data_IF_648432832635
#
_entry.id   IF_648432832635
#
_cell.length_a   1.000
_cell.length_b   1.000
_cell.length_c   1.000
_cell.angle_alpha   90.00
_cell.angle_beta   90.00
_cell.angle_gamma   90.00
#
_symmetry.space_group_name_H-M   'P 1'
#
loop_
_entity.id
_entity.type
_entity.pdbx_description
1 polymer ?
#
# COMPACT_ATOMS: atom_id res chain seq x y z
N UNK A 1 25.90 33.50 70.67
CA UNK A 1 26.67 32.21 69.89
C UNK A 1 25.25 31.82 69.18
N UNK A 2 25.20 32.13 67.32
CA UNK A 2 24.16 31.89 66.65
C UNK A 2 24.81 30.58 65.97
N UNK A 3 23.79 28.97 66.26
CA UNK A 3 23.74 27.85 65.16
C UNK A 3 23.22 28.08 64.32
N UNK A 4 24.03 28.02 63.36
CA UNK A 4 23.51 27.90 61.77
C UNK A 4 23.21 26.24 61.40
N UNK A 5 21.80 26.00 61.23
CA UNK A 5 21.50 24.92 61.01
C UNK A 5 21.67 24.63 59.31
N UNK A 6 22.78 23.40 58.95
CA UNK A 6 22.46 23.02 57.67
C UNK A 6 21.79 22.09 57.15
N UNK A 7 20.81 22.00 56.25
CA UNK A 7 19.55 21.55 55.73
C UNK A 7 19.97 21.03 54.12
N UNK A 8 20.58 19.35 54.43
CA UNK A 8 21.38 19.04 52.77
C UNK A 8 20.04 18.22 51.89
N UNK A 9 19.90 18.77 51.36
CA UNK A 9 18.56 18.14 50.42
C UNK A 9 19.14 16.74 49.55
N UNK A 10 19.18 16.33 49.75
CA UNK A 10 19.85 14.48 48.83
C UNK A 10 18.70 14.26 48.10
N UNK A 11 19.04 14.96 46.55
CA UNK A 11 17.98 14.78 45.26
C UNK A 11 18.67 13.15 44.65
N UNK A 12 17.46 12.67 44.96
CA UNK A 12 18.33 11.01 44.86
C UNK A 12 17.33 11.26 42.73
N UNK A 13 18.06 11.52 41.89
CA UNK A 13 17.66 10.70 40.63
C UNK A 13 17.21 9.80 40.45
N UNK A 14 16.36 8.97 40.14
CA UNK A 14 15.61 7.98 39.36
C UNK A 14 15.91 7.90 38.28
N UNK A 15 16.73 7.60 37.41
CA UNK A 15 17.14 7.28 36.29
C UNK A 15 15.96 6.47 35.59
N UNK A 16 14.68 6.46 35.11
CA UNK A 16 14.06 5.14 34.53
C UNK A 16 14.57 4.69 33.29
N UNK A 17 15.63 3.75 33.58
CA UNK A 17 15.98 2.87 32.08
C UNK A 17 14.69 2.69 31.42
N UNK A 18 14.39 3.28 30.30
CA UNK A 18 13.46 2.78 29.36
C UNK A 18 13.98 1.21 28.77
N UNK A 19 13.45 0.65 29.08
CA UNK A 19 13.59 -0.88 28.91
C UNK A 19 13.27 -1.06 27.18
N UNK A 20 13.95 -1.08 26.22
CA UNK A 20 13.75 -1.59 24.59
C UNK A 20 12.72 -3.05 25.10
N UNK A 21 11.50 -3.30 24.22
CA UNK A 21 10.91 -4.35 24.55
C UNK A 21 11.65 -5.11 24.38
N UNK A 22 11.08 -6.25 24.76
CA UNK A 22 12.08 -7.86 24.65
C UNK A 22 11.37 -8.73 22.90
N UNK A 23 12.10 -8.64 22.26
CA UNK A 23 11.70 -9.58 21.07
C UNK A 23 10.51 -10.96 21.15
N UNK A 24 9.42 -10.52 20.92
CA UNK A 24 7.99 -11.65 21.03
C UNK A 24 9.20 -13.10 21.08
N UNK A 25 8.57 -14.05 21.63
CA UNK A 25 9.06 -15.35 22.10
C UNK A 25 8.57 -16.26 20.59
N UNK A 26 9.18 -17.18 20.42
CA UNK A 26 8.79 -17.73 19.13
C UNK A 26 7.24 -18.40 18.62
N UNK A 27 6.85 -18.83 20.11
CA UNK A 27 5.53 -19.48 19.96
C UNK A 27 4.53 -18.00 19.57
N UNK A 28 4.58 -16.95 20.17
CA UNK A 28 4.27 -15.73 19.96
C UNK A 28 4.13 -15.10 18.22
N UNK A 29 5.32 -15.28 17.94
CA UNK A 29 5.56 -15.28 16.77
C UNK A 29 5.39 -16.16 16.05
N UNK A 30 4.86 -17.36 15.87
CA UNK A 30 4.72 -18.67 15.25
C UNK A 30 2.47 -17.72 15.00
N UNK A 31 1.70 -17.45 16.61
CA UNK A 31 0.92 -17.03 16.25
C UNK A 31 0.21 -15.98 15.24
N UNK A 32 1.11 -14.79 15.69
CA UNK A 32 1.00 -13.80 14.66
C UNK A 32 1.03 -14.00 13.49
N UNK A 33 1.70 -15.01 12.70
CA UNK A 33 1.88 -15.04 11.35
C UNK A 33 0.75 -16.22 10.95
N UNK A 34 0.23 -16.77 12.20
CA UNK A 34 -1.05 -17.85 11.48
C UNK A 34 -2.15 -16.81 11.50
N UNK A 35 -2.40 -15.88 12.45
CA UNK A 35 -3.74 -15.54 12.40
C UNK A 35 -3.01 -13.93 11.57
N UNK A 36 -2.42 -13.72 10.88
CA UNK A 36 -1.94 -13.30 10.15
C UNK A 36 -2.27 -13.49 8.02
N UNK A 37 -1.96 -15.18 8.76
CA UNK A 37 -2.67 -15.82 7.25
C UNK A 37 -3.75 -15.97 7.09
N UNK A 38 -4.09 -16.47 8.30
CA UNK A 38 -5.90 -16.64 8.29
C UNK A 38 -6.56 -15.47 7.82
N UNK A 39 -6.19 -14.11 8.10
CA UNK A 39 -6.54 -13.01 7.91
C UNK A 39 -6.20 -12.30 6.40
N UNK A 40 -5.26 -12.48 5.84
CA UNK A 40 -4.82 -12.49 4.64
C UNK A 40 -5.41 -13.75 3.15
N UNK A 41 -5.70 -14.59 3.51
CA UNK A 41 -6.58 -15.93 2.74
C UNK A 41 -7.89 -15.88 2.45
N UNK A 42 -8.56 -15.04 3.92
CA UNK A 42 -10.10 -14.06 4.06
C UNK A 42 -10.39 -13.26 3.29
N UNK A 43 -9.00 -11.96 3.67
CA UNK A 43 -9.70 -10.35 3.62
C UNK A 43 -10.64 -10.42 2.28
N UNK A 44 -9.97 -10.92 1.05
CA UNK A 44 -10.90 -10.29 -0.24
C UNK A 44 -12.32 -10.92 0.10
N UNK A 45 -12.60 -11.90 0.78
CA UNK A 45 -14.43 -12.38 0.69
C UNK A 45 -15.04 -11.60 1.58
N UNK A 46 -14.60 -10.86 2.34
CA UNK A 46 -14.81 -9.60 3.49
C UNK A 46 -14.92 -8.67 2.60
N UNK A 47 -14.86 -8.44 1.59
CA UNK A 47 -15.11 -6.84 0.89
C UNK A 47 -16.36 -6.84 0.72
N UNK A 48 -17.11 -6.35 1.04
CA UNK A 48 -18.21 -5.60 -0.03
C UNK A 48 -17.84 -5.45 -1.32
N UNK A 49 -19.04 -5.32 -2.55
CA UNK A 49 -19.22 -4.42 -2.88
C UNK A 49 -19.15 -2.72 -2.98
N UNK A 50 -18.31 -2.10 -3.45
CA UNK A 50 -18.00 -0.74 -3.58
C UNK A 50 -17.24 0.05 -4.38
N UNK A 51 -17.50 1.21 -4.65
CA UNK A 51 -16.47 2.22 -5.40
C UNK A 51 -16.16 3.53 -4.49
N UNK A 52 -14.71 3.62 -5.14
CA UNK A 52 -13.89 4.52 -4.51
C UNK A 52 -13.58 5.57 -5.68
N UNK A 53 -12.34 6.37 -5.39
CA UNK A 53 -11.60 7.23 -6.29
C UNK A 53 -10.28 6.84 -5.73
N UNK A 54 -9.93 6.40 -7.28
CA UNK A 54 -8.15 6.03 -6.85
C UNK A 54 -7.57 7.55 -8.01
N UNK A 55 -6.78 8.31 -7.15
CA UNK A 55 -5.51 9.21 -7.39
C UNK A 55 -4.03 8.87 -7.89
N UNK A 56 -3.76 8.94 -9.07
CA UNK A 56 -2.37 8.75 -9.30
C UNK A 56 -1.00 9.59 -9.98
N UNK A 57 -0.48 9.97 -9.24
CA UNK A 57 0.30 11.01 -8.80
C UNK A 57 1.72 10.58 -9.93
N UNK A 58 1.93 10.64 -11.06
CA UNK A 58 3.26 9.92 -11.79
C UNK A 58 4.52 10.73 -12.18
N UNK A 59 5.54 10.33 -11.79
CA UNK A 59 6.67 10.95 -11.91
C UNK A 59 7.74 10.27 -12.64
N UNK A 60 8.49 10.76 -13.34
CA UNK A 60 9.39 10.62 -13.80
C UNK A 60 10.82 10.81 -13.55
N UNK A 61 12.28 10.01 -13.38
CA UNK A 61 13.73 10.70 -13.85
C UNK A 61 14.27 9.72 -15.04
N UNK A 62 14.47 10.90 -15.71
CA UNK A 62 14.68 10.24 -17.74
C UNK A 62 16.00 9.78 -17.51
N UNK A 63 16.77 10.34 -16.31
CA UNK A 63 18.47 9.59 -16.15
C UNK A 63 18.58 8.54 -14.88
N UNK A 64 18.08 8.54 -13.76
CA UNK A 64 18.39 7.90 -12.83
C UNK A 64 19.18 8.66 -11.79
N UNK A 65 19.23 10.20 -12.34
CA UNK A 65 20.40 10.99 -11.63
C UNK A 65 19.74 12.39 -11.54
N UNK A 66 18.59 12.89 -12.37
CA UNK A 66 18.13 14.31 -11.98
C UNK A 66 17.06 14.75 -10.85
N UNK A 67 16.38 13.45 -10.33
CA UNK A 67 15.64 13.52 -9.48
C UNK A 67 13.87 13.79 -10.49
N UNK A 68 13.38 13.30 -9.71
CA UNK A 68 12.01 13.26 -10.42
C UNK A 68 11.13 14.10 -10.36
N UNK A 69 10.71 14.23 -11.76
CA UNK A 69 9.45 15.35 -12.02
C UNK A 69 8.29 14.66 -12.62
N UNK A 70 7.40 15.81 -11.55
CA UNK A 70 5.48 15.29 -12.25
C UNK A 70 5.34 14.99 -14.05
N UNK A 71 5.00 14.27 -14.04
CA UNK A 71 4.42 13.49 -15.77
C UNK A 71 3.27 13.92 -15.78
N UNK A 72 1.94 13.57 -14.82
CA UNK A 72 0.68 13.55 -14.74
C UNK A 72 0.05 13.57 -13.54
N UNK A 73 -1.41 13.24 -13.55
CA UNK A 73 -2.25 14.11 -12.36
C UNK A 73 -3.35 12.82 -13.27
N UNK A 74 -3.77 11.68 -12.69
CA UNK A 74 -4.30 10.87 -12.90
C UNK A 74 -5.48 10.68 -11.82
N UNK A 75 -6.79 10.74 -12.12
CA UNK A 75 -7.92 10.74 -11.57
C UNK A 75 -9.01 9.63 -12.59
N UNK A 76 -9.10 8.58 -11.44
CA UNK A 76 -9.69 7.06 -11.85
C UNK A 76 -11.08 6.73 -10.66
N UNK A 77 -12.25 6.34 -10.97
CA UNK A 77 -13.22 5.67 -10.21
C UNK A 77 -12.68 4.50 -10.48
N UNK A 78 -12.41 3.71 -9.52
CA UNK A 78 -12.51 2.38 -9.07
C UNK A 78 -14.05 1.77 -9.07
N UNK A 79 -14.25 0.25 -9.31
CA UNK A 79 -15.42 0.04 -8.88
C UNK A 79 -15.01 -1.71 -8.34
N UNK A 80 -14.64 -1.92 -7.27
CA UNK A 80 -15.13 -3.11 -6.50
C UNK A 80 -16.11 -3.64 -6.62
N UNK A 81 -16.38 -4.87 -7.06
CA UNK A 81 -17.87 -5.57 -7.66
C UNK A 81 -17.66 -7.54 -8.07
N UNK A 82 -17.93 -8.05 -7.16
CA UNK A 82 -17.55 -9.72 -7.66
C UNK A 82 -16.41 -9.82 -7.69
N UNK A 83 -15.62 -9.49 -6.41
CA UNK A 83 -14.27 -9.44 -6.62
C UNK A 83 -13.45 -9.05 -7.71
N UNK A 84 -13.50 -8.21 -8.52
CA UNK A 84 -13.19 -7.84 -10.08
C UNK A 84 -12.81 -6.44 -9.18
N UNK A 85 -12.08 -5.70 -10.00
CA UNK A 85 -11.72 -4.67 -10.13
C UNK A 85 -12.21 -3.87 -11.25
N UNK A 86 -12.64 -2.70 -11.19
CA UNK A 86 -13.07 -2.12 -13.24
C UNK A 86 -12.74 -0.41 -12.50
N UNK A 87 -11.51 0.02 -13.80
CA UNK A 87 -11.29 1.44 -13.36
C UNK A 87 -11.81 2.36 -14.80
N UNK A 88 -12.39 3.31 -14.86
CA UNK A 88 -12.79 4.35 -15.30
C UNK A 88 -12.27 5.56 -14.85
N UNK A 89 -11.55 6.49 -16.23
CA UNK A 89 -10.41 7.56 -16.32
C UNK A 89 -11.66 8.56 -15.95
N UNK A 90 -11.25 9.61 -15.25
CA UNK A 90 -12.65 10.48 -15.62
C UNK A 90 -11.52 11.90 -15.85
N UNK A 91 -10.42 12.15 -15.31
CA UNK A 91 -9.79 13.10 -15.32
C UNK A 91 -7.92 13.06 -15.55
N UNK A 92 -7.83 13.63 -16.52
CA UNK A 92 -6.12 14.02 -16.32
C UNK A 92 -5.79 14.91 -16.76
N UNK A 93 -4.71 15.84 -15.59
CA UNK A 93 -4.49 17.12 -14.95
C UNK A 93 -5.40 17.69 -15.07
N UNK A 94 -6.47 17.40 -14.09
CA UNK A 94 -7.45 18.40 -14.15
C UNK A 94 -8.37 18.56 -14.92
N UNK A 95 -8.05 17.97 -16.06
CA UNK A 95 -9.15 17.94 -17.81
C UNK A 95 -9.75 16.47 -17.17
N UNK A 96 -11.35 16.60 -18.12
CA UNK A 96 -12.25 15.35 -18.04
C UNK A 96 -11.64 14.42 -19.63
N UNK A 97 -11.51 13.42 -19.12
CA UNK A 97 -10.67 12.46 -19.89
C UNK A 97 -11.82 11.14 -20.05
N UNK A 98 -11.74 10.74 -21.54
CA UNK A 98 -11.97 9.11 -21.79
C UNK A 98 -11.44 7.95 -22.09
N UNK A 99 -10.23 8.54 -21.87
CA UNK A 99 -9.27 7.34 -21.60
C UNK A 99 -9.35 6.15 -21.08
N UNK A 100 -9.21 5.21 -21.62
CA UNK A 100 -9.29 3.75 -21.03
C UNK A 100 -8.38 3.47 -19.80
N UNK A 101 -8.29 2.78 -18.86
CA UNK A 101 -7.08 2.91 -17.90
C UNK A 101 -6.16 2.18 -18.99
N UNK A 102 -6.08 1.62 -19.70
CA UNK A 102 -5.32 0.78 -20.53
C UNK A 102 -4.37 1.73 -21.07
N UNK A 103 -5.31 3.13 -22.10
CA UNK A 103 -4.66 3.94 -22.65
C UNK A 103 -3.71 4.50 -22.44
N UNK A 104 -3.69 4.80 -20.75
CA UNK A 104 -2.76 6.18 -19.99
C UNK A 104 -1.28 5.56 -20.25
N UNK A 105 -1.09 3.86 -20.65
CA UNK A 105 0.59 3.43 -20.82
C UNK A 105 1.17 3.88 -19.37
N UNK A 106 1.94 3.84 -19.19
CA UNK A 106 3.08 3.71 -18.25
C UNK A 106 3.11 2.58 -17.23
N UNK A 107 3.57 2.95 -15.95
CA UNK A 107 3.96 1.39 -15.49
C UNK A 107 2.10 1.59 -14.56
N UNK A 108 2.32 0.45 -14.40
CA UNK A 108 0.85 0.24 -13.69
C UNK A 108 0.58 -0.98 -12.69
N UNK A 109 0.55 -1.25 -11.71
CA UNK A 109 -0.43 -2.50 -10.59
C UNK A 109 -1.33 -2.91 -10.33
N UNK A 110 -1.89 -4.23 -9.68
CA UNK A 110 -2.94 -4.14 -9.60
C UNK A 110 -2.94 -5.58 -8.70
N UNK A 111 -4.18 -5.95 -7.83
CA UNK A 111 -4.19 -6.88 -6.76
C UNK A 111 -3.59 -5.93 -5.22
N UNK A 112 -3.94 -4.75 -5.15
CA UNK A 112 -3.88 -4.27 -4.26
C UNK A 112 -5.16 -4.21 -3.38
N UNK A 113 -6.16 -4.65 -3.68
CA UNK A 113 -7.50 -4.97 -2.81
C UNK A 113 -7.13 -6.39 -1.65
N UNK A 114 -6.15 -6.82 -1.98
CA UNK A 114 -5.95 -8.36 -1.70
C UNK A 114 -5.22 -9.22 -1.96
N UNK A 115 -4.86 -9.13 -3.39
CA UNK A 115 -4.20 -10.21 -4.41
C UNK A 115 -3.21 -9.85 -3.84
N UNK A 116 -2.18 -9.46 -4.02
CA UNK A 116 -0.74 -8.68 -3.02
C UNK A 116 -0.43 -9.40 -1.96
N UNK A 117 -1.83 -9.46 -0.95
CA UNK A 117 -1.58 -9.97 0.31
C UNK A 117 -1.85 -11.48 0.22
N UNK A 118 -2.88 -11.64 -0.17
CA UNK A 118 -2.78 -13.15 -0.26
C UNK A 118 -2.05 -14.35 -0.90
N UNK A 119 -1.15 -13.61 -2.42
CA UNK A 119 -0.02 -14.01 -3.05
C UNK A 119 1.26 -14.37 -1.91
N UNK A 120 1.41 -13.06 -0.81
CA UNK A 120 2.55 -13.12 0.11
C UNK A 120 2.31 -14.62 1.33
N UNK A 121 0.93 -14.90 1.57
CA UNK A 121 0.51 -15.77 2.63
C UNK A 121 -0.63 -17.42 2.14
N UNK A 122 -0.06 -17.28 0.60
CA UNK A 122 -0.90 -18.41 0.42
C UNK A 122 0.13 -19.86 0.77
N UNK A 123 -0.45 -20.71 0.86
CA UNK A 123 0.16 -21.94 1.45
C UNK A 123 1.45 -22.66 0.42
N UNK A 124 0.65 -22.61 -0.40
CA UNK A 124 2.16 -22.69 -1.53
C UNK A 124 2.93 -22.03 -2.17
N UNK A 125 2.91 -20.88 -2.14
CA UNK A 125 3.96 -19.94 -1.73
C UNK A 125 5.07 -19.95 -1.37
N UNK A 126 4.86 -20.61 0.39
CA UNK A 126 5.68 -21.41 1.33
C UNK A 126 6.81 -20.75 1.68
N UNK A 127 6.33 -19.48 1.79
CA UNK A 127 6.91 -18.11 2.24
C UNK A 127 7.91 -17.69 3.53
N UNK A 128 8.77 -17.82 3.38
CA UNK A 128 9.78 -17.98 4.64
C UNK A 128 9.52 -16.37 5.53
N UNK A 129 8.85 -16.32 6.73
CA UNK A 129 9.15 -15.25 7.50
C UNK A 129 9.98 -15.21 8.54
N UNK A 130 10.86 -13.92 8.85
CA UNK A 130 11.61 -13.66 9.91
C UNK A 130 11.17 -12.90 11.14
N UNK A 131 11.30 -12.93 11.96
CA UNK A 131 10.89 -11.41 13.08
C UNK A 131 11.54 -10.30 13.05
N UNK A 132 11.73 -8.85 12.81
CA UNK A 132 12.54 -8.41 12.43
C UNK A 132 12.41 -7.10 13.75
N UNK A 133 11.28 -6.44 13.98
CA UNK A 133 11.48 -5.89 14.93
C UNK A 133 10.05 -4.93 15.63
N UNK A 134 9.89 -4.45 16.46
CA UNK A 134 8.45 -3.58 16.56
C UNK A 134 8.62 -2.45 15.52
N UNK A 135 7.53 -2.00 15.09
CA UNK A 135 7.31 -0.65 14.33
C UNK A 135 6.43 0.51 15.08
N UNK A 136 6.23 1.82 14.89
CA UNK A 136 4.77 2.76 14.87
C UNK A 136 4.48 2.88 13.58
N UNK A 137 3.44 2.34 13.25
CA UNK A 137 2.51 3.03 12.15
C UNK A 137 1.68 3.60 12.42
N UNK A 138 1.62 4.38 12.39
CA UNK A 138 0.10 5.83 12.17
C UNK A 138 -0.54 5.46 13.78
N UNK A 139 -0.09 5.60 14.85
CA UNK A 139 0.10 4.93 16.87
C UNK A 139 -0.70 3.69 16.97
N UNK A 140 -0.16 2.45 15.59
CA UNK A 140 -0.33 1.60 16.22
C UNK A 140 1.10 0.55 16.13
N UNK A 141 1.49 -0.55 17.20
CA UNK A 141 2.05 -0.96 17.31
C UNK A 141 2.30 -2.24 16.46
N UNK A 142 2.84 -2.41 15.02
CA UNK A 142 3.32 -3.37 14.45
C UNK A 142 4.67 -4.63 15.04
N UNK A 143 4.18 -5.93 15.16
CA UNK A 143 5.08 -6.60 14.40
C UNK A 143 5.65 -6.68 12.64
N UNK A 144 6.70 -6.73 12.74
CA UNK A 144 7.51 -6.17 11.06
C UNK A 144 8.24 -7.80 10.90
N UNK A 145 7.83 -7.99 10.28
CA UNK A 145 8.44 -9.56 9.45
C UNK A 145 8.76 -9.41 7.91
N UNK A 146 10.26 -9.56 7.61
CA UNK A 146 11.07 -9.59 6.27
C UNK A 146 10.58 -11.09 6.18
N UNK A 147 9.87 -11.00 4.70
CA UNK A 147 9.99 -12.00 3.78
C UNK A 147 10.33 -12.19 2.53
N UNK A 148 10.36 -14.06 1.96
CA UNK A 148 10.92 -14.38 0.83
C UNK A 148 10.00 -15.36 0.34
N UNK A 149 9.19 -14.89 -1.16
CA UNK A 149 8.97 -15.64 -2.28
C UNK A 149 9.60 -16.29 -3.39
N UNK A 150 9.90 -17.37 -3.28
CA UNK A 150 11.23 -18.06 -4.14
C UNK A 150 10.28 -17.99 -5.81
N UNK A 151 11.01 -17.98 -7.10
CA UNK A 151 10.27 -17.87 -8.20
C UNK A 151 9.64 -19.45 -8.47
N UNK A 152 9.90 -20.32 -8.37
CA UNK A 152 9.34 -21.38 -8.37
C UNK A 152 7.85 -21.70 -7.61
N UNK A 153 7.69 -20.38 -6.75
CA UNK A 153 6.16 -20.62 -5.85
C UNK A 153 5.95 -18.99 -6.00
N UNK A 154 5.57 -18.60 -7.11
CA UNK A 154 5.62 -16.85 -7.00
C UNK A 154 4.58 -16.95 -8.43
N UNK A 155 3.63 -16.14 -8.15
CA UNK A 155 2.48 -15.91 -9.01
C UNK A 155 2.68 -14.11 -9.10
N UNK A 156 3.84 -13.77 -9.05
CA UNK A 156 4.31 -12.32 -8.80
C UNK A 156 4.59 -12.30 -10.61
N UNK A 157 4.26 -11.29 -11.36
CA UNK A 157 4.23 -11.71 -12.99
C UNK A 157 4.91 -9.62 -13.26
N UNK A 158 5.72 -9.55 -14.05
CA UNK A 158 6.50 -8.03 -14.42
C UNK A 158 5.86 -8.29 -16.06
N UNK A 159 4.98 -7.57 -16.38
CA UNK A 159 4.39 -7.91 -17.93
C UNK A 159 4.92 -6.76 -18.84
N UNK A 160 4.86 -6.73 -19.82
CA UNK A 160 5.55 -5.54 -20.54
C UNK A 160 4.55 -6.03 -22.08
N UNK A 161 3.20 -5.64 -22.08
CA UNK A 161 2.54 -5.49 -23.14
C UNK A 161 2.87 -5.25 -24.61
N UNK A 162 3.56 -4.33 -24.93
CA UNK A 162 3.41 -3.82 -26.27
C UNK A 162 5.06 -4.89 -26.69
N UNK A 163 5.75 -5.51 -25.70
CA UNK A 163 6.96 -6.59 -26.11
C UNK A 163 6.40 -7.84 -26.07
N UNK A 164 5.08 -8.18 -25.78
CA UNK A 164 4.27 -9.50 -25.47
C UNK A 164 5.00 -10.02 -24.38
N UNK A 165 5.79 -9.52 -23.33
CA UNK A 165 6.80 -10.46 -22.75
C UNK A 165 5.84 -10.74 -21.22
N UNK A 166 6.42 -11.48 -20.77
CA UNK A 166 5.94 -11.95 -19.24
C UNK A 166 6.86 -12.68 -18.44
N UNK A 167 7.37 -12.07 -17.16
CA UNK A 167 7.97 -12.60 -16.58
C UNK A 167 7.51 -12.51 -15.13
N UNK A 168 7.67 -13.83 -14.31
CA UNK A 168 7.78 -14.67 -13.15
C UNK A 168 9.00 -14.22 -12.23
N UNK A 169 8.91 -13.24 -11.42
CA UNK A 169 10.34 -13.40 -10.60
C UNK A 169 9.97 -13.61 -9.01
N UNK A 170 10.99 -14.38 -8.63
CA UNK A 170 11.21 -14.16 -7.00
C UNK A 170 10.82 -12.74 -6.22
N UNK A 171 10.40 -12.54 -5.21
CA UNK A 171 10.08 -11.16 -4.36
C UNK A 171 10.64 -10.96 -2.60
N UNK A 172 11.04 -10.51 -2.60
CA UNK A 172 11.39 -10.28 -0.91
C UNK A 172 10.83 -9.30 -0.54
N UNK A 173 10.32 -8.70 1.19
CA UNK A 173 10.03 -7.30 1.20
C UNK A 173 9.46 -7.69 2.53
N UNK A 174 9.09 -6.78 3.47
CA UNK A 174 8.42 -6.78 4.67
C UNK A 174 6.64 -6.56 4.83
N UNK A 175 6.71 -7.20 5.61
CA UNK A 175 5.22 -7.11 6.49
C UNK A 175 4.88 -6.22 7.72
N UNK A 176 3.87 -5.71 7.76
CA UNK A 176 3.54 -4.89 9.24
C UNK A 176 2.59 -5.58 9.60
N UNK A 177 2.07 -6.01 10.94
CA UNK A 177 1.10 -7.02 11.50
C UNK A 177 0.87 -6.41 12.67
N UNK A 178 -0.52 -5.88 13.06
CA UNK A 178 -1.04 -5.16 13.88
C UNK A 178 -0.63 -6.28 15.48
N UNK A 179 -0.26 -5.50 16.31
CA UNK A 179 0.24 -6.27 17.78
C UNK A 179 -0.92 -7.14 18.12
N UNK A 180 -1.86 -6.01 17.84
CA UNK A 180 -3.46 -6.85 18.89
C UNK A 180 -4.41 -7.54 17.96
N UNK A 181 -4.67 -7.08 16.82
CA UNK A 181 -5.55 -7.61 15.79
C UNK A 181 -5.01 -8.72 14.45
N UNK A 182 -3.80 -8.36 14.64
CA UNK A 182 -2.86 -9.25 13.48
C UNK A 182 -3.26 -9.39 12.14
N UNK A 183 -3.79 -8.34 11.82
CA UNK A 183 -4.43 -7.82 10.23
C UNK A 183 -2.72 -6.98 9.98
N UNK A 184 -2.91 -7.06 8.22
CA UNK A 184 -1.23 -6.20 7.86
C UNK A 184 -2.10 -5.05 7.68
N UNK A 185 -1.14 -3.90 8.18
CA UNK A 185 -1.65 -2.58 7.46
C UNK A 185 -0.36 -2.43 6.41
N UNK A 186 1.26 -2.43 6.76
CA UNK A 186 1.64 -2.26 5.34
C UNK A 186 1.87 -3.52 4.81
N UNK A 187 2.78 -3.63 3.25
CA UNK A 187 3.23 -4.21 2.63
C UNK A 187 4.14 -3.88 1.89
N UNK A 188 5.32 -4.27 2.01
CA UNK A 188 6.45 -3.86 0.88
C UNK A 188 6.98 -4.99 0.08
N UNK A 189 7.45 -4.68 -1.44
CA UNK A 189 7.64 -6.03 -2.08
C UNK A 189 8.69 -5.30 -2.98
N UNK A 190 9.98 -6.06 -2.57
CA UNK A 190 10.61 -6.26 -4.26
C UNK A 190 11.25 -6.97 -4.69
N UNK A 191 10.84 -7.02 -6.32
CA UNK A 191 11.28 -8.03 -7.58
C UNK A 191 12.31 -8.33 -7.75
N UNK A 192 13.11 -10.07 -7.44
CA UNK A 192 14.19 -10.54 -7.39
C UNK A 192 14.22 -10.90 -8.73
N UNK A 193 15.62 -11.26 -8.78
CA UNK A 193 16.33 -12.23 -10.26
C UNK A 193 15.56 -12.17 -11.64
N UNK A 194 15.30 -10.40 -11.89
CA UNK A 194 14.77 -9.89 -13.07
C UNK A 194 16.27 -9.43 -13.93
N UNK A 195 16.27 -10.34 -15.03
CA UNK A 195 17.37 -10.50 -16.21
C UNK A 195 17.53 -9.16 -16.61
N UNK A 196 18.95 -8.90 -17.13
CA UNK A 196 19.25 -7.71 -17.17
C UNK A 196 19.26 -7.02 -18.69
N UNK A 197 18.69 -8.05 -19.48
CA UNK A 197 18.14 -7.36 -20.64
C UNK A 197 16.91 -7.86 -20.42
N UNK A 198 16.14 -7.68 -19.86
CA UNK A 198 14.67 -7.35 -19.92
C UNK A 198 14.63 -6.29 -19.95
N UNK A 199 13.46 -5.69 -20.41
CA UNK A 199 13.16 -4.20 -20.00
C UNK A 199 12.81 -3.28 -18.95
N UNK A 200 12.60 -4.11 -18.27
CA UNK A 200 12.39 -3.56 -16.52
C UNK A 200 13.32 -4.14 -15.66
N UNK A 201 14.17 -3.66 -14.78
CA UNK A 201 15.75 -4.10 -14.02
C UNK A 201 14.96 -4.18 -12.88
N UNK A 202 14.25 -3.33 -12.10
CA UNK A 202 13.96 -2.80 -10.98
C UNK A 202 12.07 -3.33 -10.90
N UNK A 203 11.64 -3.46 -10.07
CA UNK A 203 10.24 -3.32 -9.34
C UNK A 203 10.08 -3.47 -7.70
N UNK A 204 9.60 -2.68 -7.16
CA UNK A 204 9.67 -2.58 -6.13
C UNK A 204 8.08 -1.40 -5.99
N UNK A 205 7.33 -2.19 -4.63
CA UNK A 205 6.34 -1.51 -4.12
C UNK A 205 6.22 -1.11 -2.70
N UNK A 206 5.19 -0.05 -2.32
CA UNK A 206 4.86 -0.22 -0.87
C UNK A 206 3.31 0.13 -0.96
N UNK A 207 2.39 -0.68 -0.18
CA UNK A 207 1.05 -0.28 -0.08
C UNK A 207 0.69 -0.48 1.47
N UNK A 208 0.15 0.56 2.02
CA UNK A 208 -0.78 1.18 2.95
C UNK A 208 -1.85 0.79 3.34
N UNK A 209 -2.41 0.28 4.51
CA UNK A 209 -4.10 -0.11 4.43
C UNK A 209 -4.43 0.73 5.76
N UNK A 210 -5.79 0.88 5.65
CA UNK A 210 -6.36 1.33 7.07
C UNK A 210 -7.96 1.15 6.57
N UNK A 211 -8.19 0.82 7.97
CA UNK A 211 -9.46 1.11 8.63
C UNK A 211 -10.71 2.36 7.76
N UNK A 212 -11.15 2.02 7.01
CA UNK A 212 -12.15 2.57 6.10
C UNK A 212 -13.70 2.27 6.41
N UNK A 213 -14.77 2.88 6.40
CA UNK A 213 -16.06 3.03 7.21
C UNK A 213 -16.47 2.66 5.66
N UNK A 214 -17.30 1.73 5.07
CA UNK A 214 -18.22 1.72 4.46
C UNK A 214 -20.08 1.25 4.39
N UNK A 215 -20.91 2.22 4.49
CA UNK A 215 -22.11 1.51 4.85
C UNK A 215 -21.97 1.89 6.70
N UNK A 216 -22.37 0.53 7.41
CA UNK A 216 -22.32 0.69 8.56
C UNK A 216 -21.34 -0.02 9.48
N UNK A 217 -19.71 -0.61 8.52
CA UNK A 217 -18.74 -1.49 8.83
C UNK A 217 -17.48 -1.18 8.76
N UNK A 218 -16.68 -1.22 9.07
CA UNK A 218 -15.60 -1.08 8.81
C UNK A 218 -14.65 -2.21 8.09
N UNK A 219 -13.71 -1.28 7.17
CA UNK A 219 -13.08 -2.74 6.48
C UNK A 219 -11.52 -2.15 6.29
N UNK A 220 -10.89 -2.81 6.34
CA UNK A 220 -9.24 -2.60 6.20
C UNK A 220 -8.96 -2.19 4.39
N UNK A 221 -8.48 -1.24 4.21
CA UNK A 221 -8.88 -1.42 2.45
C UNK A 221 -7.34 -0.34 2.29
N UNK A 222 -6.89 -0.77 0.84
CA UNK A 222 -5.58 0.65 0.69
C UNK A 222 -6.07 1.66 1.41
N UNK A 223 -4.78 2.29 1.34
CA UNK A 223 -4.75 3.87 1.98
C UNK A 223 -4.22 4.87 0.54
N UNK A 224 -3.04 3.90 0.97
CA UNK A 224 -1.60 4.36 -0.35
C UNK A 224 -0.98 3.56 -0.92
N UNK A 225 -0.60 3.35 -2.46
CA UNK A 225 0.50 2.81 -2.76
C UNK A 225 1.35 3.58 -3.81
N UNK A 226 2.69 3.34 -3.67
CA UNK A 226 3.85 3.77 -4.25
C UNK A 226 4.52 2.77 -4.83
N UNK A 227 4.56 2.73 -6.27
CA UNK A 227 4.83 1.64 -7.57
C UNK A 227 6.32 3.05 -7.56
N UNK A 228 7.35 1.98 -7.45
CA UNK A 228 8.95 2.28 -8.12
C UNK A 228 9.39 0.89 -9.57
N UNK A 229 9.66 1.78 -10.81
CA UNK A 229 10.11 0.73 -11.12
C UNK A 229 11.77 1.48 -11.97
N UNK A 230 12.43 1.14 -12.70
CA UNK A 230 13.53 1.32 -13.99
C UNK A 230 13.39 0.56 -14.90
N UNK A 231 13.79 1.21 -16.09
CA UNK A 231 13.72 0.96 -17.55
C UNK A 231 14.87 1.69 -17.91
N UNK A 232 15.90 0.89 -17.93
CA UNK A 232 17.16 1.51 -18.90
C UNK A 232 17.41 2.56 -17.39
N UNK A 233 18.29 3.86 -18.11
CA UNK A 233 18.35 4.83 -16.87
C UNK A 233 17.22 5.57 -16.23
N UNK A 234 15.94 5.12 -16.89
CA UNK A 234 14.69 5.75 -16.47
C UNK A 234 13.96 5.41 -14.78
N UNK A 235 13.87 6.31 -14.43
CA UNK A 235 13.32 5.66 -12.91
C UNK A 235 11.62 6.56 -13.22
N UNK A 236 10.84 5.01 -12.48
CA UNK A 236 9.56 5.53 -12.51
C UNK A 236 8.82 5.62 -11.21
N UNK A 237 7.75 6.51 -10.73
CA UNK A 237 7.67 6.47 -9.63
C UNK A 237 6.24 7.19 -9.53
N UNK A 238 4.97 6.10 -8.99
CA UNK A 238 3.48 6.26 -9.22
C UNK A 238 3.54 6.36 -7.43
N UNK A 239 2.56 7.67 -7.45
CA UNK A 239 2.01 8.13 -5.73
C UNK A 239 0.56 7.66 -5.97
N UNK A 240 0.22 6.89 -5.31
CA UNK A 240 -1.21 6.40 -5.48
C UNK A 240 -1.92 6.60 -4.36
N UNK A 241 -3.49 7.72 -4.28
CA UNK A 241 -4.05 7.47 -2.92
C UNK A 241 -5.48 6.69 -3.36
N UNK A 242 -6.22 6.23 -2.33
CA UNK A 242 -7.89 6.12 -2.37
C UNK A 242 -8.52 6.70 -1.13
N UNK A 243 -9.47 7.02 -1.96
CA UNK A 243 -10.22 8.08 -1.20
C UNK A 243 -11.90 7.64 -1.63
N UNK A 244 -12.90 8.41 -0.77
CA UNK A 244 -14.23 8.32 -1.15
C UNK A 244 -14.89 7.39 -1.13
N UNK A 245 -14.33 6.09 -0.44
CA UNK A 245 -15.21 5.02 -0.33
C UNK A 245 -16.57 4.51 -0.08
N UNK A 246 -17.08 4.20 -0.73
CA UNK A 246 -19.02 4.05 -0.69
C UNK A 246 -19.40 2.23 -1.58
N UNK A 247 -20.23 2.28 -0.38
CA UNK A 247 -20.80 1.10 -1.01
C UNK A 247 -21.88 0.80 -2.64
N UNK A 248 -21.18 0.11 -3.58
CA UNK A 248 -21.90 0.20 -4.54
C UNK A 248 -23.01 -1.09 -4.25
N UNK A 249 -24.08 -0.13 -5.26
CA UNK A 249 -25.31 -0.74 -5.23
C UNK A 249 -26.12 -0.44 -6.04
N UNK A 250 -27.44 -1.28 -6.68
CA UNK A 250 -27.96 -1.08 -7.98
C UNK A 250 -28.80 0.74 -7.91
N UNK A 251 -29.03 1.24 -6.80
CA UNK A 251 -29.61 2.32 -6.70
C UNK A 251 -28.47 3.59 -6.50
N UNK A 252 -27.33 3.37 -6.99
CA UNK A 252 -26.25 4.68 -7.26
C UNK A 252 -26.71 5.33 -8.43
N UNK A 253 -27.64 6.05 -8.34
CA UNK A 253 -27.97 7.28 -9.53
C UNK A 253 -26.69 8.15 -9.54
N UNK A 254 -25.68 8.33 -10.53
CA UNK A 254 -24.61 9.77 -10.07
C UNK A 254 -25.06 10.41 -10.33
N UNK A 255 -26.21 11.35 -9.23
CA UNK A 255 -26.23 12.85 -10.23
C UNK A 255 -24.33 13.90 -10.28
N UNK A 256 -24.32 13.95 -11.52
CA UNK A 256 -23.41 15.30 -11.62
C UNK A 256 -23.98 16.30 -11.18
N UNK A 257 -24.10 17.26 -10.19
CA UNK A 257 -23.82 18.42 -10.16
C UNK A 257 -23.46 19.25 -11.14
N UNK A 258 -23.91 19.39 -12.66
CA UNK A 258 -23.22 20.77 -12.90
C UNK A 258 -23.47 21.93 -12.48
N UNK A 259 -22.25 22.59 -12.32
CA UNK A 259 -22.16 24.12 -11.72
C UNK A 259 -23.39 24.81 -12.29
N UNK A 260 -24.04 25.42 -11.79
CA UNK A 260 -25.36 26.48 -11.96
C UNK A 260 -24.51 27.69 -12.84
N UNK A 261 -25.44 28.42 -14.36
CA UNK A 261 -24.62 28.81 -15.07
C UNK A 261 -24.88 30.45 -14.32
N UNK A 262 -23.39 30.82 -14.64
CA UNK A 262 -23.40 32.41 -13.77
C UNK A 262 -24.27 33.44 -14.36
N UNK A 263 -24.95 33.78 -13.81
CA UNK A 263 -25.88 34.95 -14.00
C UNK A 263 -25.30 36.14 -14.57
N UNK A 264 -24.93 36.67 -15.31
CA UNK A 264 -24.28 37.80 -16.20
C UNK A 264 -25.50 38.87 -16.24
N UNK A 265 -26.07 39.85 -15.00
CA UNK A 265 -26.27 40.75 -15.37
C UNK A 265 -25.72 42.17 -16.16
N UNK A 266 -26.05 42.18 -17.07
CA UNK A 266 -25.82 43.55 -17.66
C UNK A 266 -26.76 44.66 -17.23
N UNK A 267 -26.14 45.93 -16.72
CA UNK A 267 -26.25 46.82 -16.50
C UNK A 267 -25.85 47.80 -17.22
#
# INVERSE_FOLDING_TARGET
>A
MRCKLYVTVLFISMAASAQTPADPDPARQKQVIADATHFALNHEQLLPNFICTQTTQRFVDFTGKSGFRSVDLIVERLTYFDHKEDYKVFMVNGESSNLSHHDLGGATSSGEFGSVMKGIFWPDASTQFTWERFYNLRGRRMNVYSYRVETSKSDYHIVVPIKKLDLVTSYHGLVFIDDEKHDIHRITLHADGIPADFPVQEVGLVLDYAYTRIGDADYLLPLEFELRSREGPRLIKNDVTYDGYRKFGADTTITFDSPAPSSTSHK
#
